data_IF_476933504392
#
_entry.id   IF_476933504392
#
_cell.length_a   1.000
_cell.length_b   1.000
_cell.length_c   1.000
_cell.angle_alpha   90.00
_cell.angle_beta   90.00
_cell.angle_gamma   90.00
#
_symmetry.space_group_name_H-M   'P 1'
#
loop_
_entity.id
_entity.type
_entity.pdbx_description
1 polymer ?
#
# COMPACT_ATOMS: atom_id res chain seq x y z
N UNK A 1 -2.63 -4.75 27.43
CA UNK A 1 -3.71 -4.25 26.56
C UNK A 1 -3.35 -4.55 24.92
N UNK A 2 -4.99 -5.09 24.63
CA UNK A 2 -4.36 -5.69 23.43
C UNK A 2 -4.60 -4.54 22.65
N UNK A 3 -3.40 -4.12 21.64
CA UNK A 3 -3.32 -3.09 20.63
C UNK A 3 -3.82 -4.16 19.33
N UNK A 4 -5.27 -3.50 18.77
CA UNK A 4 -5.84 -4.09 17.64
C UNK A 4 -4.77 -2.99 16.64
N UNK A 5 -4.25 -4.38 15.65
CA UNK A 5 -3.55 -4.21 14.61
C UNK A 5 -4.60 -3.43 13.30
N UNK A 6 -4.02 -2.14 13.17
CA UNK A 6 -5.38 -1.42 11.98
C UNK A 6 -5.20 -2.31 11.03
N UNK A 7 -6.48 -2.87 9.80
CA UNK A 7 -6.78 -3.37 9.03
C UNK A 7 -6.86 -2.65 7.66
N UNK A 8 -6.71 -1.41 8.04
CA UNK A 8 -6.26 -0.13 6.55
C UNK A 8 -5.67 0.81 6.47
N UNK A 9 -4.92 1.27 5.51
CA UNK A 9 -4.29 2.26 5.17
C UNK A 9 -4.91 2.95 4.17
N UNK A 10 -5.39 4.58 4.68
CA UNK A 10 -5.90 5.63 3.99
C UNK A 10 -6.93 4.85 3.11
N UNK A 11 -7.97 4.03 3.40
CA UNK A 11 -8.68 3.31 3.38
C UNK A 11 -9.11 2.13 2.44
N UNK A 12 -7.62 1.60 1.99
CA UNK A 12 -6.94 0.84 1.06
C UNK A 12 -6.96 -0.68 2.17
N UNK A 13 -7.37 -1.56 2.23
CA UNK A 13 -6.83 -3.04 2.53
C UNK A 13 -5.73 -3.14 3.28
N UNK A 14 -5.22 -3.99 4.31
CA UNK A 14 -3.71 -4.23 4.53
C UNK A 14 -3.90 -5.79 4.34
N UNK A 15 -4.86 -6.53 4.08
CA UNK A 15 -4.89 -7.83 3.56
C UNK A 15 -4.29 -8.03 2.33
N UNK A 16 -2.89 -9.07 2.27
CA UNK A 16 -1.71 -9.26 1.53
C UNK A 16 -2.82 -9.40 0.01
N UNK A 17 -3.60 -10.43 -0.39
CA UNK A 17 -4.39 -10.52 -1.60
C UNK A 17 -5.14 -9.16 -2.36
N UNK A 18 -5.41 -8.34 -1.75
CA UNK A 18 -5.81 -6.70 -2.32
C UNK A 18 -4.58 -6.03 -1.89
N UNK A 19 -4.38 -6.53 -1.51
CA UNK A 19 -2.86 -5.26 -1.34
C UNK A 19 -2.13 -4.89 -2.59
N UNK A 20 -1.56 -6.52 -2.58
CA UNK A 20 -1.39 -6.56 -4.19
C UNK A 20 -1.40 -5.83 -5.47
N UNK A 21 -3.15 -5.90 -5.45
CA UNK A 21 -4.08 -5.89 -6.63
C UNK A 21 -4.28 -3.96 -6.84
N UNK A 22 -4.21 -3.52 -5.40
CA UNK A 22 -3.80 -2.20 -5.24
C UNK A 22 -2.92 -1.22 -5.33
N UNK A 23 -1.69 -2.07 -4.94
CA UNK A 23 -0.36 -1.76 -5.45
C UNK A 23 -0.05 -1.43 -6.53
N UNK A 24 -0.52 -2.65 -7.52
CA UNK A 24 -0.48 -2.72 -9.37
C UNK A 24 -1.29 -1.35 -9.82
N UNK A 25 -2.67 -1.68 -9.52
CA UNK A 25 -2.99 0.00 -10.03
C UNK A 25 -2.66 0.97 -9.69
N UNK A 26 -2.21 1.59 -8.49
CA UNK A 26 -1.92 2.72 -8.32
C UNK A 26 0.04 2.73 -9.22
N UNK A 27 0.54 1.94 -9.01
CA UNK A 27 1.71 1.64 -10.01
C UNK A 27 1.51 2.19 -11.42
N UNK A 28 0.41 1.51 -11.95
CA UNK A 28 0.09 1.36 -13.39
C UNK A 28 -0.59 2.98 -13.74
N UNK A 29 -1.59 3.69 -12.82
CA UNK A 29 -1.77 5.27 -12.92
C UNK A 29 -0.64 6.21 -13.01
N UNK A 30 0.17 5.90 -12.02
CA UNK A 30 1.80 6.73 -12.23
C UNK A 30 2.20 6.19 -13.55
N UNK A 31 2.67 4.76 -14.07
CA UNK A 31 3.19 4.73 -15.22
C UNK A 31 2.78 5.05 -16.54
N UNK A 32 0.73 5.55 -16.86
CA UNK A 32 0.29 6.38 -17.38
C UNK A 32 0.65 7.28 -17.63
N UNK A 33 0.18 8.44 -15.95
CA UNK A 33 0.96 9.68 -15.88
C UNK A 33 2.05 10.09 -16.88
N UNK A 34 3.60 9.17 -16.16
CA UNK A 34 4.39 9.38 -16.52
C UNK A 34 4.54 9.19 -18.43
N UNK A 35 4.33 8.19 -18.99
CA UNK A 35 4.39 8.63 -20.12
C UNK A 35 3.67 9.26 -21.50
N UNK A 36 2.34 10.28 -20.42
CA UNK A 36 1.85 11.20 -20.98
C UNK A 36 2.44 12.45 -21.12
N UNK A 37 3.38 12.48 -20.22
CA UNK A 37 4.41 13.77 -19.90
C UNK A 37 3.98 15.50 -19.04
N UNK A 38 2.73 14.77 -18.87
CA UNK A 38 1.83 15.43 -18.03
C UNK A 38 1.89 15.05 -16.88
N UNK A 39 1.73 16.20 -15.90
CA UNK A 39 1.87 15.94 -14.64
C UNK A 39 2.82 14.85 -13.37
N UNK A 40 4.04 15.41 -13.75
CA UNK A 40 4.87 14.86 -13.06
C UNK A 40 5.14 14.81 -11.60
N UNK A 41 4.40 15.79 -11.07
CA UNK A 41 4.45 15.62 -9.65
C UNK A 41 3.11 14.89 -9.09
N UNK A 42 2.31 14.42 -9.54
CA UNK A 42 0.99 13.94 -9.39
C UNK A 42 1.67 12.43 -9.43
N UNK A 43 2.39 11.95 -10.59
CA UNK A 43 2.82 10.87 -10.61
C UNK A 43 4.08 10.37 -9.15
N UNK A 44 4.82 11.34 -9.17
CA UNK A 44 5.77 10.89 -7.81
C UNK A 44 5.23 10.57 -6.40
N UNK A 45 3.63 11.45 -6.23
CA UNK A 45 2.99 11.30 -5.62
C UNK A 45 2.34 10.14 -5.05
N UNK A 46 1.91 9.06 -6.38
CA UNK A 46 1.22 8.29 -6.62
C UNK A 46 2.20 7.21 -6.02
N UNK A 47 3.58 6.96 -6.65
CA UNK A 47 4.35 6.57 -6.14
C UNK A 47 5.01 6.41 -4.66
N UNK A 48 5.28 7.70 -4.04
CA UNK A 48 5.27 7.57 -3.06
C UNK A 48 3.93 6.74 -1.94
N UNK A 49 3.24 7.33 -2.51
CA UNK A 49 1.57 6.77 -1.58
C UNK A 49 1.64 5.16 -1.82
N UNK A 50 2.22 4.61 -3.06
CA UNK A 50 2.13 3.10 -3.04
C UNK A 50 3.29 2.50 -2.30
N UNK A 51 4.43 3.33 -2.09
CA UNK A 51 5.73 2.74 -1.10
C UNK A 51 4.93 3.12 0.31
N UNK A 52 4.59 3.88 0.46
CA UNK A 52 4.12 4.19 1.93
C UNK A 52 3.23 2.85 2.28
N UNK A 53 1.84 2.86 1.50
CA UNK A 53 1.11 2.00 1.28
C UNK A 53 1.51 0.14 1.67
N UNK A 54 2.89 -0.15 0.81
CA UNK A 54 3.95 -1.44 1.10
C UNK A 54 4.21 -1.61 1.75
N UNK A 55 5.09 -0.40 2.85
CA UNK A 55 5.48 -0.20 3.97
C UNK A 55 4.09 -0.56 5.20
N UNK A 56 3.04 -0.16 5.60
CA UNK A 56 1.53 -0.77 5.91
C UNK A 56 1.59 -2.05 5.67
N UNK A 57 1.38 -2.83 4.64
CA UNK A 57 1.03 -3.88 4.27
C UNK A 57 2.48 -5.18 5.23
N UNK A 58 4.02 -4.38 4.65
CA UNK A 58 4.31 -5.42 5.28
C UNK A 58 4.50 -6.25 7.18
N UNK A 59 4.43 -4.17 7.38
CA UNK A 59 4.25 -4.23 8.96
C UNK A 59 2.94 -5.03 9.53
N UNK A 60 1.85 -4.77 8.54
CA UNK A 60 0.74 -5.40 9.00
C UNK A 60 0.89 -7.30 8.99
N UNK A 61 1.34 -7.64 8.26
CA UNK A 61 1.24 -8.89 7.86
C UNK A 61 2.51 -9.67 9.11
N UNK A 62 4.08 -8.80 9.49
CA UNK A 62 4.50 -9.16 10.25
C UNK A 62 3.56 -8.93 11.61
N UNK A 63 2.86 -8.08 11.92
CA UNK A 63 2.10 -8.62 13.17
C UNK A 63 1.22 -9.58 13.03
N UNK A 64 0.43 -9.77 12.29
CA UNK A 64 -0.58 -10.82 12.46
C UNK A 64 0.64 -12.33 12.39
N UNK A 65 1.62 -12.44 11.90
CA UNK A 65 2.19 -13.28 11.94
C UNK A 65 2.69 -13.76 13.69
N UNK A 66 3.18 -12.17 14.20
CA UNK A 66 3.49 -12.94 15.64
C UNK A 66 2.64 -12.87 16.63
N UNK A 67 1.29 -12.68 16.01
CA UNK A 67 -0.16 -13.12 16.94
C UNK A 67 -0.44 -14.50 16.65
N UNK A 68 -0.26 -15.13 15.91
CA UNK A 68 -0.73 -16.04 15.50
C UNK A 68 0.74 -17.56 16.05
N UNK A 69 1.36 -16.66 16.09
CA UNK A 69 3.38 -17.90 17.13
C UNK A 69 3.16 -17.40 19.18
N UNK A 70 1.80 -16.49 19.80
CA UNK A 70 1.15 -16.76 20.77
C UNK A 70 0.35 -17.19 21.42
#
# INVERSE_FOLDING_TARGET
MSTTIPEKFDGLTLDYEEAVGNTEKLLGAAFVLMNTGENKDTCLTIIEFAWLYQRAVIEYMRNKQNETRN
#
